data_IF_005984319428
#
_entry.id   IF_005984319428
#
_cell.length_a   1.000
_cell.length_b   1.000
_cell.length_c   1.000
_cell.angle_alpha   90.00
_cell.angle_beta   90.00
_cell.angle_gamma   90.00
#
_symmetry.space_group_name_H-M   'P 1'
#
loop_
_entity.id
_entity.type
_entity.pdbx_description
1 polymer ?
#
# COMPACT_ATOMS: atom_id res chain seq x y z
N UNK A 1 5.71 12.96 7.32
CA UNK A 1 4.54 12.86 7.65
C UNK A 1 5.09 14.22 9.28
N UNK A 2 4.08 14.10 10.03
CA UNK A 2 4.51 14.42 11.22
C UNK A 2 4.04 14.01 12.54
N UNK A 3 4.69 13.77 13.98
CA UNK A 3 3.55 13.03 14.47
C UNK A 3 3.53 14.56 16.20
N UNK A 4 2.80 14.44 16.69
CA UNK A 4 2.71 15.05 18.22
C UNK A 4 3.18 14.41 19.24
N UNK A 5 3.76 14.47 20.15
CA UNK A 5 3.73 13.88 21.59
C UNK A 5 3.31 14.31 22.75
N UNK A 6 1.65 13.74 22.68
CA UNK A 6 1.43 14.27 23.94
C UNK A 6 0.96 12.97 25.31
N UNK A 7 1.26 13.81 26.72
CA UNK A 7 1.31 12.50 27.51
C UNK A 7 2.22 11.12 27.34
N UNK A 8 3.27 11.21 26.26
CA UNK A 8 3.94 10.14 26.16
C UNK A 8 3.21 9.28 24.92
N UNK A 9 2.50 10.04 24.43
CA UNK A 9 1.39 9.57 23.03
C UNK A 9 1.70 9.74 21.50
N UNK A 10 2.29 9.65 21.03
CA UNK A 10 2.39 9.97 19.58
C UNK A 10 0.85 10.29 18.97
N UNK A 11 1.10 11.42 18.10
CA UNK A 11 -0.64 11.12 17.45
C UNK A 11 -0.16 11.83 15.81
N UNK A 12 -0.65 11.75 14.70
CA UNK A 12 -0.61 11.57 13.26
C UNK A 12 -0.98 13.28 13.46
N UNK A 13 -0.14 14.24 13.07
CA UNK A 13 -0.30 15.85 13.05
C UNK A 13 0.43 16.31 11.70
N UNK A 14 0.00 17.66 11.63
CA UNK A 14 0.39 18.30 10.40
C UNK A 14 0.92 19.62 10.40
N UNK A 15 1.63 20.36 9.90
CA UNK A 15 2.26 21.53 10.00
C UNK A 15 0.77 23.03 10.12
N UNK A 16 -0.11 22.36 9.16
CA UNK A 16 -1.40 23.20 9.40
C UNK A 16 -2.24 23.25 10.56
N UNK A 17 -2.04 21.80 11.06
CA UNK A 17 -2.72 22.04 12.43
C UNK A 17 -1.99 23.09 13.59
N UNK A 18 -0.71 22.30 13.52
CA UNK A 18 0.34 22.93 14.56
C UNK A 18 -0.40 24.65 14.07
N UNK A 19 -0.22 25.31 13.09
CA UNK A 19 -0.44 26.39 12.97
C UNK A 19 -2.19 27.09 13.69
N UNK A 20 -2.61 26.43 13.13
CA UNK A 20 -4.17 26.06 13.52
C UNK A 20 -4.05 26.49 15.31
N UNK A 21 -3.71 25.44 16.02
CA UNK A 21 -3.78 25.27 17.20
C UNK A 21 -2.78 26.30 17.70
N UNK A 22 -2.19 27.45 17.81
CA UNK A 22 -1.40 28.47 18.01
C UNK A 22 -1.76 29.83 17.20
N UNK A 23 -2.85 30.11 17.50
CA UNK A 23 -3.29 31.55 16.80
C UNK A 23 -2.61 32.40 16.68
N UNK A 24 -1.97 32.74 17.70
CA UNK A 24 -1.41 33.53 18.46
C UNK A 24 0.26 33.56 18.75
N UNK A 25 0.89 32.52 17.81
CA UNK A 25 1.82 32.25 17.68
C UNK A 25 2.36 32.28 16.17
N UNK A 26 3.36 33.69 15.90
CA UNK A 26 4.47 33.37 15.01
C UNK A 26 5.17 32.46 14.46
N UNK A 27 4.94 31.82 13.26
CA UNK A 27 5.57 30.26 12.90
C UNK A 27 7.11 31.18 11.39
N UNK A 28 8.14 30.74 11.89
CA UNK A 28 8.81 31.44 10.64
C UNK A 28 8.57 29.96 9.40
N UNK A 29 9.21 30.66 8.50
CA UNK A 29 8.94 29.72 7.18
C UNK A 29 10.48 29.91 6.44
N UNK A 30 11.74 28.56 6.16
CA UNK A 30 10.73 27.57 6.39
C UNK A 30 11.00 27.09 7.95
N UNK A 31 9.77 26.03 8.27
CA UNK A 31 9.68 25.49 9.84
C UNK A 31 11.13 24.69 10.38
N UNK A 32 12.08 25.13 11.05
CA UNK A 32 12.90 24.51 11.07
C UNK A 32 12.99 23.14 12.48
N UNK A 33 13.44 22.16 12.73
CA UNK A 33 12.68 21.13 13.48
C UNK A 33 12.90 21.52 14.93
N UNK A 34 13.50 22.28 15.01
CA UNK A 34 13.86 23.02 16.32
C UNK A 34 12.75 23.43 17.43
N UNK A 35 12.10 24.62 16.36
CA UNK A 35 10.92 25.23 16.52
C UNK A 35 9.92 23.90 16.50
N UNK A 36 9.62 22.96 15.61
CA UNK A 36 8.58 22.10 15.62
C UNK A 36 8.60 20.93 17.47
N UNK A 37 9.78 20.83 17.67
CA UNK A 37 10.56 20.19 19.03
C UNK A 37 9.71 20.78 20.12
N UNK A 38 9.47 22.50 19.85
CA UNK A 38 9.21 22.99 20.83
C UNK A 38 7.69 23.07 21.38
N UNK A 39 7.29 22.27 20.19
CA UNK A 39 5.55 22.40 20.71
C UNK A 39 5.05 20.60 20.77
N UNK A 40 6.69 20.17 20.59
CA UNK A 40 6.41 18.44 20.72
C UNK A 40 6.21 17.53 19.30
N UNK A 41 6.07 18.32 18.84
CA UNK A 41 5.83 18.16 17.51
C UNK A 41 7.66 17.49 16.71
N UNK A 42 7.55 16.55 16.24
CA UNK A 42 8.64 16.09 15.08
C UNK A 42 8.30 15.55 14.05
N UNK A 43 9.73 15.53 12.90
CA UNK A 43 8.87 14.80 11.35
C UNK A 43 9.03 13.45 11.85
N UNK A 44 8.11 12.67 11.05
CA UNK A 44 7.79 11.26 11.15
C UNK A 44 7.86 10.33 10.23
N UNK A 45 8.63 9.04 9.08
CA UNK A 45 9.01 8.92 8.58
C UNK A 45 7.71 7.21 8.49
N UNK A 46 7.18 7.11 7.70
CA UNK A 46 6.27 5.59 7.28
C UNK A 46 7.52 4.67 7.08
N UNK A 47 6.75 3.55 7.77
CA UNK A 47 7.37 2.18 7.94
C UNK A 47 5.75 1.84 6.97
N UNK A 48 6.16 1.58 5.35
CA UNK A 48 5.43 1.15 4.42
C UNK A 48 5.96 -0.79 4.09
N UNK A 49 5.51 -1.31 4.84
CA UNK A 49 5.81 -2.79 4.64
C UNK A 49 5.09 -3.13 3.40
N UNK A 50 5.91 -4.35 2.58
CA UNK A 50 5.25 -4.98 0.86
C UNK A 50 4.25 -5.53 1.48
N UNK A 51 3.06 -5.40 0.29
CA UNK A 51 1.58 -5.97 0.72
C UNK A 51 0.77 -5.96 -0.75
N UNK A 52 0.23 -6.93 -0.76
CA UNK A 52 -0.51 -7.10 -1.89
C UNK A 52 -1.67 -5.94 -2.10
N UNK A 53 -1.87 -4.83 -2.73
CA UNK A 53 -3.17 -4.00 -3.12
C UNK A 53 -4.75 -4.58 -3.97
N UNK A 54 -4.17 -6.02 -4.31
CA UNK A 54 -5.91 -6.34 -4.65
C UNK A 54 -6.06 -7.14 -3.47
N UNK A 55 -6.37 -7.20 -2.01
CA UNK A 55 -6.81 -7.74 -1.45
C UNK A 55 -6.01 -7.39 -0.08
N UNK A 56 -5.43 -6.77 0.59
CA UNK A 56 -4.71 -6.39 1.49
C UNK A 56 -4.72 -4.81 1.38
N UNK A 57 -4.66 -4.48 2.91
CA UNK A 57 -4.54 -2.18 3.00
C UNK A 57 -3.81 -2.78 4.15
N UNK A 58 -2.76 -1.37 4.10
CA UNK A 58 -1.64 -0.40 4.96
C UNK A 58 -2.97 0.06 6.08
N UNK A 59 -2.63 -0.60 7.71
CA UNK A 59 -3.54 0.08 8.64
C UNK A 59 -2.51 0.98 9.44
N UNK A 60 -2.40 2.27 9.91
CA UNK A 60 -1.70 2.84 11.08
C UNK A 60 -1.86 2.51 12.18
N UNK A 61 -0.87 1.78 12.55
CA UNK A 61 -0.67 0.51 13.84
C UNK A 61 0.31 1.79 15.10
N UNK A 62 1.18 2.04 15.33
CA UNK A 62 1.62 2.46 16.32
C UNK A 62 2.61 3.31 16.21
N UNK A 63 3.35 4.62 16.63
CA UNK A 63 4.63 5.28 16.76
C UNK A 63 5.44 5.01 17.74
N UNK A 64 6.86 4.64 16.86
CA UNK A 64 8.10 4.03 18.05
C UNK A 64 9.46 5.19 17.37
N UNK A 65 10.34 5.38 17.61
CA UNK A 65 11.64 5.73 17.87
C UNK A 65 12.24 4.89 17.21
N UNK A 66 13.35 5.09 15.80
CA UNK A 66 14.67 4.08 15.58
C UNK A 66 15.85 4.47 16.21
N UNK A 67 16.86 3.69 16.19
CA UNK A 67 18.07 3.81 17.33
C UNK A 67 18.72 4.94 17.21
N UNK A 68 18.25 6.31 16.02
CA UNK A 68 18.77 7.17 15.71
C UNK A 68 18.09 8.70 16.77
N UNK A 69 16.83 8.11 17.05
CA UNK A 69 15.95 9.26 17.83
C UNK A 69 14.89 9.23 16.24
N UNK A 70 14.82 9.10 15.31
CA UNK A 70 13.55 9.68 14.39
C UNK A 70 12.76 9.01 14.76
N UNK A 71 11.14 9.67 14.38
CA UNK A 71 10.00 8.69 14.79
C UNK A 71 9.83 8.43 13.05
N UNK A 72 8.82 6.79 13.72
CA UNK A 72 8.73 6.32 12.35
C UNK A 72 7.29 5.90 12.84
N UNK A 73 6.07 5.83 12.22
CA UNK A 73 4.88 5.27 11.38
C UNK A 73 4.66 3.80 11.15
N UNK A 74 4.21 2.41 12.10
CA UNK A 74 4.42 1.58 11.45
C UNK A 74 2.96 1.25 11.19
N UNK A 75 2.91 0.49 9.96
CA UNK A 75 1.84 -0.44 9.44
C UNK A 75 1.66 -1.41 9.59
N UNK A 76 0.63 -1.95 9.89
CA UNK A 76 -0.08 -3.06 9.49
C UNK A 76 -0.99 -3.98 8.45
N UNK A 77 -0.10 -4.61 7.82
CA UNK A 77 -0.75 -5.17 6.76
C UNK A 77 -1.68 -6.33 7.15
N UNK A 78 -3.12 -5.63 6.57
CA UNK A 78 -4.50 -6.21 7.26
C UNK A 78 -5.12 -7.16 5.38
N UNK A 79 -5.42 -8.05 5.64
CA UNK A 79 -7.07 -8.46 5.05
C UNK A 79 -7.69 -8.03 4.35
N UNK A 80 -8.06 -7.39 3.46
CA UNK A 80 -9.43 -6.93 3.32
C UNK A 80 -10.83 -8.43 3.37
N UNK A 81 -11.79 -7.79 3.19
CA UNK A 81 -12.80 -9.16 3.18
C UNK A 81 -12.27 -9.88 2.16
N UNK A 82 -13.11 -11.55 2.33
CA UNK A 82 -12.54 -12.84 2.01
C UNK A 82 -12.91 -12.73 0.46
N UNK A 83 -14.58 -11.95 0.86
CA UNK A 83 -15.34 -12.12 -0.53
C UNK A 83 -15.50 -11.20 -1.67
N UNK A 84 -14.56 -9.75 -0.93
CA UNK A 84 -14.64 -8.61 -1.46
C UNK A 84 -12.69 -8.97 -2.40
N UNK A 85 -11.63 -9.72 -1.80
CA UNK A 85 -10.61 -10.18 -2.08
C UNK A 85 -10.91 -10.85 -3.11
N UNK A 86 -11.76 -11.60 -3.09
CA UNK A 86 -11.96 -13.00 -4.18
C UNK A 86 -12.89 -12.33 -5.23
N UNK A 87 -13.20 -10.86 -5.38
CA UNK A 87 -13.82 -10.46 -6.45
C UNK A 87 -12.85 -9.73 -7.32
N UNK A 88 -11.81 -8.82 -6.57
CA UNK A 88 -10.66 -8.13 -7.00
C UNK A 88 -10.08 -8.93 -7.51
N UNK A 89 -9.37 -10.17 -6.97
CA UNK A 89 -8.25 -11.68 -7.66
C UNK A 89 -9.20 -11.57 -8.92
N UNK A 90 -10.19 -11.91 -8.76
CA UNK A 90 -11.05 -12.46 -10.26
C UNK A 90 -11.08 -11.57 -11.10
N UNK A 91 -11.46 -10.13 -10.61
CA UNK A 91 -11.42 -9.19 -11.80
C UNK A 91 -9.71 -8.47 -12.42
N UNK A 92 -8.86 -8.67 -11.55
CA UNK A 92 -7.62 -8.67 -12.63
C UNK A 92 -7.13 -9.57 -13.35
N UNK A 93 -7.65 -11.24 -12.70
CA UNK A 93 -7.47 -12.04 -13.66
C UNK A 93 -8.29 -11.98 -15.26
N UNK A 94 -9.76 -11.63 -15.06
CA UNK A 94 -10.05 -11.05 -16.23
C UNK A 94 -9.82 -9.93 -16.96
N UNK A 95 -8.76 -9.02 -16.71
CA UNK A 95 -8.03 -7.97 -16.56
C UNK A 95 -7.08 -8.54 -17.99
N UNK A 96 -6.53 -9.32 -17.21
CA UNK A 96 -5.08 -10.04 -17.39
C UNK A 96 -5.49 -11.19 -18.86
N UNK A 97 -6.77 -11.67 -18.69
CA UNK A 97 -7.23 -12.48 -19.93
C UNK A 97 -7.50 -11.53 -21.37
N UNK A 98 -8.66 -10.59 -20.78
CA UNK A 98 -9.12 -9.55 -21.86
C UNK A 98 -7.74 -8.82 -22.54
N UNK A 99 -7.01 -8.74 -21.80
CA UNK A 99 -5.66 -7.54 -22.54
C UNK A 99 -4.97 -8.73 -23.33
N UNK A 100 -5.20 -10.08 -23.54
CA UNK A 100 -4.69 -10.81 -24.24
C UNK A 100 -5.87 -11.84 -25.15
N UNK A 101 -7.04 -11.49 -25.35
CA UNK A 101 -8.14 -12.07 -26.21
C UNK A 101 -7.42 -11.62 -27.59
N UNK A 102 -7.63 -11.15 -27.93
CA UNK A 102 -7.08 -10.45 -29.55
C UNK A 102 -6.20 -11.60 -29.84
N UNK A 103 -5.14 -12.58 -29.16
CA UNK A 103 -4.38 -13.30 -29.95
C UNK A 103 -4.93 -14.54 -29.99
N UNK A 104 -6.20 -15.01 -29.38
CA UNK A 104 -7.32 -15.83 -29.24
C UNK A 104 -7.96 -15.83 -30.49
N UNK A 105 -8.43 -15.06 -31.49
CA UNK A 105 -9.03 -15.00 -32.29
C UNK A 105 -8.80 -16.01 -33.27
N UNK A 106 -9.69 -16.73 -34.30
CA UNK A 106 -8.99 -17.41 -35.58
C UNK A 106 -8.24 -17.10 -36.52
N UNK A 107 -7.65 -16.25 -36.74
CA UNK A 107 -7.38 -15.52 -37.65
C UNK A 107 -5.43 -15.21 -36.99
N UNK A 108 -5.34 -16.06 -35.81
CA UNK A 108 -3.95 -15.32 -34.89
C UNK A 108 -3.88 -17.23 -34.79
N UNK A 109 -2.62 -17.61 -34.70
CA UNK A 109 -1.72 -18.64 -34.00
C UNK A 109 -1.39 -18.35 -32.88
N UNK A 110 -2.25 -18.73 -31.74
CA UNK A 110 -2.02 -18.64 -30.15
C UNK A 110 -0.60 -19.18 -30.01
N UNK A 111 0.71 -18.71 -29.57
CA UNK A 111 1.49 -19.14 -29.38
C UNK A 111 1.48 -20.08 -28.06
N UNK A 112 2.37 -21.46 -28.05
CA UNK A 112 1.89 -22.19 -27.14
C UNK A 112 2.20 -21.48 -25.61
N UNK A 113 3.02 -20.66 -25.28
CA UNK A 113 3.63 -19.80 -24.37
C UNK A 113 2.24 -19.03 -23.62
N UNK A 114 1.94 -18.36 -24.68
CA UNK A 114 0.21 -17.73 -24.07
C UNK A 114 -0.87 -18.50 -23.92
N UNK A 115 -0.81 -19.33 -24.73
CA UNK A 115 -1.92 -20.61 -24.26
C UNK A 115 -1.91 -21.16 -22.63
N UNK A 116 -0.44 -21.35 -22.43
CA UNK A 116 -0.34 -21.76 -20.92
C UNK A 116 -0.14 -20.83 -19.53
N UNK A 117 0.08 -19.34 -20.20
CA UNK A 117 0.23 -18.29 -19.40
C UNK A 117 -1.73 -18.26 -19.34
N UNK A 118 -2.54 -18.01 -20.22
CA UNK A 118 -4.04 -17.78 -20.27
C UNK A 118 -4.51 -19.06 -19.24
N UNK A 119 -4.02 -20.47 -19.50
CA UNK A 119 -4.70 -21.52 -18.63
C UNK A 119 -4.05 -21.13 -17.26
N UNK A 120 -3.20 -20.67 -16.75
CA UNK A 120 -2.24 -20.08 -15.54
C UNK A 120 -3.03 -19.56 -14.91
N UNK A 121 -3.65 -18.18 -15.36
CA UNK A 121 -4.40 -17.00 -15.49
C UNK A 121 -5.93 -17.87 -14.81
N UNK A 122 -6.34 -18.62 -15.34
CA UNK A 122 -7.58 -19.59 -15.44
C UNK A 122 -7.40 -20.50 -13.76
N UNK A 123 -6.40 -20.44 -13.49
CA UNK A 123 -6.21 -21.83 -12.38
C UNK A 123 -5.80 -20.94 -11.19
N UNK A 124 -5.79 -19.37 -11.36
CA UNK A 124 -5.56 -18.76 -9.95
C UNK A 124 -6.31 -19.02 -8.82
N UNK A 125 -7.83 -18.83 -9.60
CA UNK A 125 -8.25 -19.64 -7.99
C UNK A 125 -8.30 -20.60 -7.75
N UNK A 126 -8.10 -21.60 -7.71
CA UNK A 126 -7.55 -23.22 -7.52
C UNK A 126 -6.61 -23.24 -6.52
N UNK A 127 -5.42 -21.80 -6.71
CA UNK A 127 -4.36 -21.74 -5.84
C UNK A 127 -4.56 -21.80 -4.29
N UNK A 128 -3.43 -22.81 -3.56
CA UNK A 128 -4.09 -23.14 -1.85
C UNK A 128 -3.77 -21.67 -1.41
N UNK A 129 -3.56 -20.67 -1.26
CA UNK A 129 -3.11 -19.06 -0.88
C UNK A 129 -4.14 -18.53 -1.18
N UNK A 130 -5.29 -18.53 -2.20
CA UNK A 130 -6.68 -17.72 -2.69
C UNK A 130 -7.01 -17.32 -1.66
N UNK A 131 -8.00 -16.35 -1.15
CA UNK A 131 -7.20 -15.22 -2.23
C UNK A 131 -6.63 -14.13 -1.80
N UNK A 132 -5.20 -14.47 -0.69
CA UNK A 132 -4.93 -13.98 0.00
C UNK A 132 -3.41 -13.71 -0.60
N UNK A 133 -2.87 -15.00 -0.79
CA UNK A 133 -1.86 -14.93 -1.52
C UNK A 133 -1.64 -15.63 -2.95
N UNK A 134 -1.57 -14.94 -4.08
CA UNK A 134 -1.59 -15.76 -5.26
C UNK A 134 -0.43 -15.18 -6.06
N UNK A 135 0.08 -16.29 -7.16
CA UNK A 135 1.15 -16.58 -7.45
C UNK A 135 0.63 -15.99 -9.06
N UNK A 136 0.84 -14.79 -9.65
CA UNK A 136 0.65 -14.73 -10.89
C UNK A 136 1.47 -15.40 -12.05
N UNK A 137 0.84 -15.56 -13.42
CA UNK A 137 2.17 -16.44 -14.19
C UNK A 137 2.59 -14.93 -14.54
N UNK A 138 4.04 -14.81 -15.36
CA UNK A 138 4.30 -13.65 -16.24
C UNK A 138 3.93 -13.96 -17.64
N UNK A 139 3.82 -12.72 -18.29
CA UNK A 139 2.90 -12.36 -19.24
C UNK A 139 4.17 -13.21 -20.67
N UNK A 140 4.17 -13.69 -21.68
CA UNK A 140 4.94 -13.95 -22.36
C UNK A 140 5.30 -12.79 -23.53
N UNK A 141 6.65 -12.50 -23.40
CA UNK A 141 7.22 -11.19 -24.83
C UNK A 141 6.99 -12.19 -26.17
N UNK A 142 6.39 -11.77 -26.53
CA UNK A 142 6.31 -12.33 -28.25
C UNK A 142 6.34 -11.06 -29.30
#
# INVERSE_FOLDING_TARGET
>A
MYVKVTDGVGQTYSLTQLKIDNPNTSFPDPMPDNVLASFNVYPCELDEPSYDPLCQRLVPSSFSQDSDGNWMLSHTVENTEEAAAKTQIRRHRNEQLNDTDYLALSDNALSSAMGQYRADLRAVPQQSGFPFSVTWPTKPTE
#
